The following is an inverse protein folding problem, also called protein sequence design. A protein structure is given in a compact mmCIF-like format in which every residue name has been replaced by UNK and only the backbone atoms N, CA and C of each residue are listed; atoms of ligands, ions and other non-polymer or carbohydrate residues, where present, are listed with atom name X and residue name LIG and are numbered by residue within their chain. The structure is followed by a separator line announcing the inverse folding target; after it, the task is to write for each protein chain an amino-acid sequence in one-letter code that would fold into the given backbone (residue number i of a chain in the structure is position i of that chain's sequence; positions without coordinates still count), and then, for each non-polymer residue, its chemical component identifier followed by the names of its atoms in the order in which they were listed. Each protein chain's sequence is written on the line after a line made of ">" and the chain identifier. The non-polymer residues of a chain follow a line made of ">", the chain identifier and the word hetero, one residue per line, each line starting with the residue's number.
data_IF_460216712763
#
_entry.id   IF_460216712763
#
_cell.length_a   1.000
_cell.length_b   1.000
_cell.length_c   1.000
_cell.angle_alpha   90.00
_cell.angle_beta   90.00
_cell.angle_gamma   90.00
#
_symmetry.space_group_name_H-M   'P 1'
#
loop_
_entity.id
_entity.type
_entity.pdbx_description
1 polymer ?
#
# COMPACT_ATOMS: atom_id res chain seq x y z
N UNK A 1 -9.96 -12.08 -25.72
CA UNK A 1 -9.96 -11.59 -23.75
C UNK A 1 -9.08 -12.91 -23.61
N UNK A 2 -9.00 -14.42 -23.84
CA UNK A 2 -8.19 -14.76 -22.91
C UNK A 2 -6.40 -14.71 -23.46
N UNK A 3 -5.85 -14.42 -24.79
CA UNK A 3 -4.55 -14.78 -25.36
C UNK A 3 -3.99 -13.59 -24.54
N UNK A 4 -4.46 -12.04 -24.81
CA UNK A 4 -3.86 -10.87 -24.32
C UNK A 4 -4.05 -11.26 -23.15
N UNK A 5 -4.78 -11.23 -21.86
CA UNK A 5 -4.48 -11.83 -20.16
C UNK A 5 -3.60 -12.61 -20.19
N UNK A 6 -3.28 -13.47 -20.79
CA UNK A 6 -2.25 -14.63 -20.84
C UNK A 6 -1.02 -14.26 -21.26
N UNK A 7 -1.03 -13.12 -22.28
CA UNK A 7 0.67 -12.66 -22.48
C UNK A 7 0.77 -11.83 -21.47
N UNK A 8 0.06 -11.07 -20.90
CA UNK A 8 0.06 -9.92 -19.93
C UNK A 8 0.94 -10.35 -18.57
N UNK A 9 -0.19 -11.27 -18.25
CA UNK A 9 0.46 -12.56 -17.10
C UNK A 9 1.52 -13.10 -17.02
N UNK A 10 2.13 -13.84 -18.34
CA UNK A 10 3.73 -14.05 -18.91
C UNK A 10 4.22 -12.90 -18.29
N UNK A 11 4.04 -12.34 -19.14
CA UNK A 11 5.27 -10.92 -18.60
C UNK A 11 5.22 -10.26 -17.14
N UNK A 12 4.22 -9.84 -16.78
CA UNK A 12 4.11 -9.82 -15.28
C UNK A 12 4.19 -10.50 -14.49
N UNK A 13 4.46 -12.07 -14.19
CA UNK A 13 4.61 -12.83 -13.15
C UNK A 13 5.90 -13.00 -13.82
N UNK A 14 6.85 -13.14 -14.46
CA UNK A 14 8.62 -12.47 -14.30
C UNK A 14 8.89 -12.04 -13.48
N UNK A 15 8.09 -11.21 -13.86
CA UNK A 15 8.46 -9.43 -13.04
C UNK A 15 7.97 -9.03 -11.22
N UNK A 16 7.33 -10.10 -10.91
CA UNK A 16 6.68 -9.66 -9.66
C UNK A 16 6.32 -11.30 -9.14
N UNK A 17 6.53 -12.33 -9.32
CA UNK A 17 6.27 -13.44 -8.81
C UNK A 17 7.59 -14.67 -9.02
N UNK A 18 8.06 -13.75 -9.91
CA UNK A 18 9.53 -15.37 -9.75
C UNK A 18 10.01 -15.15 -8.60
N UNK A 19 10.45 -16.03 -7.68
CA UNK A 19 11.13 -15.94 -6.31
C UNK A 19 12.13 -15.52 -6.18
N UNK A 20 13.32 -14.74 -6.89
CA UNK A 20 14.73 -14.48 -6.92
C UNK A 20 13.99 -12.93 -7.16
N UNK A 21 12.94 -12.66 -7.76
CA UNK A 21 12.87 -11.18 -7.66
C UNK A 21 11.96 -11.12 -6.67
N UNK A 22 10.60 -11.90 -5.80
CA UNK A 22 10.10 -11.26 -5.26
C UNK A 22 11.29 -11.58 -3.41
N UNK A 23 12.28 -12.13 -3.61
CA UNK A 23 13.08 -11.74 -2.49
C UNK A 23 13.81 -10.60 -2.61
N UNK A 24 13.84 -10.04 -3.71
CA UNK A 24 14.36 -8.36 -3.85
C UNK A 24 13.51 -6.99 -3.11
N UNK A 25 12.45 -7.85 -2.91
CA UNK A 25 11.18 -6.88 -2.17
C UNK A 25 11.06 -6.96 -0.80
N UNK A 26 12.02 -7.88 -0.16
CA UNK A 26 12.18 -7.79 1.28
C UNK A 26 12.62 -6.59 2.03
N UNK A 27 13.42 -6.10 1.84
CA UNK A 27 14.13 -4.81 2.22
C UNK A 27 13.39 -3.48 2.02
N UNK A 28 12.69 -3.52 0.46
CA UNK A 28 11.64 -2.15 0.38
C UNK A 28 10.89 -2.49 1.18
N UNK A 29 9.91 -3.53 1.37
CA UNK A 29 8.88 -4.03 2.48
C UNK A 29 8.97 -3.78 3.80
N UNK A 30 10.19 -4.60 4.22
CA UNK A 30 10.74 -4.44 5.85
C UNK A 30 10.87 -2.58 5.80
N UNK A 31 11.49 -1.99 5.55
CA UNK A 31 11.68 -0.45 5.47
C UNK A 31 10.48 -0.02 5.62
N UNK A 32 9.12 -0.03 4.59
CA UNK A 32 7.55 0.62 5.10
C UNK A 32 7.10 0.07 6.10
N UNK A 33 7.52 -1.42 6.80
CA UNK A 33 6.59 -2.12 7.44
C UNK A 33 6.93 -1.75 9.06
N UNK A 34 8.45 -1.46 8.95
CA UNK A 34 8.96 -0.21 10.23
C UNK A 34 8.99 0.92 10.05
N UNK A 35 8.06 1.51 9.48
CA UNK A 35 7.29 2.92 9.23
C UNK A 35 6.07 2.88 9.55
N UNK A 36 5.38 1.57 9.15
CA UNK A 36 4.32 1.26 10.24
C UNK A 36 4.09 1.36 11.64
N UNK A 37 5.23 0.48 11.78
CA UNK A 37 4.96 0.14 13.41
C UNK A 37 5.24 1.51 14.41
N UNK A 38 5.97 2.09 13.79
CA UNK A 38 7.02 3.44 13.81
C UNK A 38 5.11 4.25 14.18
N UNK A 39 4.54 4.56 13.38
CA UNK A 39 3.53 5.28 13.15
C UNK A 39 2.32 5.34 14.29
N UNK A 40 2.03 3.51 14.34
CA UNK A 40 1.20 3.05 15.01
C UNK A 40 1.53 3.11 16.62
N UNK A 41 2.77 3.06 16.81
CA UNK A 41 3.19 3.17 18.39
C UNK A 41 3.14 4.85 18.59
N UNK A 42 3.18 5.58 17.83
CA UNK A 42 3.38 7.23 18.01
C UNK A 42 1.57 7.62 18.28
N UNK A 43 1.06 6.89 17.97
CA UNK A 43 -0.77 7.11 17.77
C UNK A 43 -1.18 6.31 18.98
N UNK A 44 -1.28 5.22 19.08
CA UNK A 44 -0.95 4.50 20.40
C UNK A 44 -0.60 5.30 21.89
N UNK A 45 0.60 6.35 21.73
CA UNK A 45 1.01 6.18 22.96
C UNK A 45 0.60 8.04 23.01
N UNK A 46 -0.02 8.79 21.91
CA UNK A 46 -0.28 9.64 22.29
C UNK A 46 -2.21 9.57 22.67
N UNK A 47 -2.68 8.25 22.56
CA UNK A 47 -4.34 8.60 22.85
C UNK A 47 -4.24 7.58 24.33
N UNK A 48 -5.22 8.66 25.18
CA UNK A 48 -5.12 8.42 26.43
C UNK A 48 -5.41 6.80 27.03
N UNK A 49 -6.26 6.16 26.00
CA UNK A 49 -6.91 4.73 25.68
C UNK A 49 -5.49 3.50 25.79
N UNK A 50 -4.40 3.86 25.30
CA UNK A 50 -3.18 3.26 24.17
C UNK A 50 -3.75 2.74 23.23
N UNK A 51 -4.94 3.54 22.22
CA UNK A 51 -5.26 2.63 20.98
C UNK A 51 -5.03 3.20 20.09
N UNK A 52 -4.88 2.55 18.91
CA UNK A 52 -4.82 3.04 17.42
C UNK A 52 -6.14 3.31 16.76
N UNK A 53 -6.35 4.18 16.89
CA UNK A 53 -8.04 4.71 15.66
C UNK A 53 -7.99 4.00 14.57
N UNK A 54 -9.03 3.81 14.29
CA UNK A 54 -9.05 3.74 12.24
C UNK A 54 -7.77 3.28 11.84
N UNK A 55 -7.73 1.91 12.38
CA UNK A 55 -6.33 0.99 11.25
C UNK A 55 -6.57 0.59 10.30
N UNK A 56 -8.25 0.82 9.35
CA UNK A 56 -8.27 0.50 7.93
C UNK A 56 -7.41 1.80 7.13
N UNK A 57 -7.66 2.60 7.86
CA UNK A 57 -6.77 4.22 6.94
C UNK A 57 -5.22 3.92 7.14
N UNK A 58 -4.98 3.50 8.22
CA UNK A 58 -3.69 3.09 8.12
C UNK A 58 -3.12 1.97 7.10
N UNK A 59 -3.95 0.44 7.47
CA UNK A 59 -3.40 -0.34 6.29
C UNK A 59 -3.44 0.62 4.74
N UNK A 60 -4.88 1.06 4.18
CA UNK A 60 -4.76 1.56 3.13
C UNK A 60 -3.93 2.48 2.57
N UNK A 61 -2.80 3.58 3.57
CA UNK A 61 -1.46 4.03 3.32
C UNK A 61 -0.37 3.30 3.04
N UNK A 62 -0.36 2.10 3.94
CA UNK A 62 0.45 1.16 4.12
C UNK A 62 0.67 0.45 2.93
N UNK A 63 -0.49 -0.15 2.41
CA UNK A 63 -0.84 -1.01 0.60
C UNK A 63 -0.09 -0.04 0.13
N UNK A 64 -0.34 1.34 -0.18
CA UNK A 64 -0.17 2.27 -0.86
C UNK A 64 1.56 2.40 -0.95
N UNK A 65 1.74 2.61 0.07
CA UNK A 65 3.46 3.01 0.01
C UNK A 65 4.29 1.66 -0.03
N UNK A 66 3.75 0.18 0.33
CA UNK A 66 4.59 -0.86 0.17
C UNK A 66 4.41 -0.97 -1.60
N UNK A 67 3.44 -0.91 -2.30
CA UNK A 67 3.50 -1.12 -3.34
C UNK A 67 4.57 -0.32 -4.76
N UNK A 68 4.08 1.20 -3.56
CA UNK A 68 5.09 2.37 -4.43
C UNK A 68 6.47 1.92 -4.51
N UNK A 69 7.20 1.98 -2.98
CA UNK A 69 8.28 0.89 -2.90
C UNK A 69 8.81 0.27 -3.66
N UNK A 70 8.37 -1.25 -3.96
CA UNK A 70 8.23 -2.11 -4.90
C UNK A 70 8.28 -1.88 -6.28
N UNK A 71 7.32 -0.74 -6.73
CA UNK A 71 6.98 -0.91 -8.13
C UNK A 71 8.02 0.12 -8.75
N UNK A 72 8.17 1.29 -7.80
CA UNK A 72 8.98 2.58 -8.67
C UNK A 72 9.91 3.06 -7.59
N UNK A 73 10.27 1.79 -6.53
CA UNK A 73 11.60 2.07 -5.91
C UNK A 73 11.39 3.80 -5.15
N UNK A 74 10.04 4.03 -4.58
CA UNK A 74 9.95 5.55 -4.20
C UNK A 74 8.59 5.77 -3.02
N UNK A 75 9.18 6.62 -2.24
CA UNK A 75 8.25 6.75 -0.71
C UNK A 75 7.34 7.85 -1.27
N UNK A 76 6.50 7.35 -1.05
CA UNK A 76 5.23 8.53 -1.34
C UNK A 76 4.29 9.34 -0.35
N UNK A 77 5.23 8.96 0.69
CA UNK A 77 4.80 9.76 2.19
C UNK A 77 3.49 9.35 2.78
N UNK A 78 2.58 8.28 2.02
CA UNK A 78 1.57 7.42 3.30
C UNK A 78 1.57 7.59 4.48
N UNK A 79 3.10 7.10 5.13
CA UNK A 79 2.93 7.07 6.63
C UNK A 79 3.75 7.98 7.16
N UNK A 80 3.61 9.36 6.94
CA UNK A 80 3.83 10.58 7.05
C UNK A 80 3.55 11.16 8.60
N UNK A 81 3.41 12.46 9.26
CA UNK A 81 2.87 12.56 9.81
C UNK A 81 1.64 13.36 9.26
N UNK A 82 2.38 14.16 8.26
CA UNK A 82 1.67 14.82 7.27
C UNK A 82 1.43 14.54 5.61
N UNK A 83 0.06 13.35 5.13
CA UNK A 83 0.59 13.11 4.34
C UNK A 83 -0.14 13.99 3.08
N UNK A 84 0.82 13.64 2.02
CA UNK A 84 0.90 14.64 0.94
C UNK A 84 -0.95 14.57 0.08
N UNK A 85 -1.54 15.74 0.16
CA UNK A 85 -2.60 15.91 -0.74
C UNK A 85 -3.27 14.95 -1.74
N UNK A 86 -1.94 14.79 -2.78
CA UNK A 86 -2.50 13.87 -4.12
C UNK A 86 -2.35 12.19 -3.30
N UNK A 87 -1.30 12.26 -2.51
CA UNK A 87 -1.73 10.81 -1.99
C UNK A 87 -3.02 10.13 -1.42
N UNK A 88 -3.76 11.27 -1.05
CA UNK A 88 -4.65 10.60 -0.13
C UNK A 88 -5.69 11.14 -0.92
N UNK A 89 -5.83 11.82 -2.18
CA UNK A 89 -6.97 11.71 -2.96
C UNK A 89 -6.63 10.44 -3.91
N UNK A 90 -5.44 9.69 -4.36
CA UNK A 90 -4.97 8.37 -4.74
C UNK A 90 -6.02 7.73 -4.05
N UNK A 91 -6.11 7.43 -2.72
CA UNK A 91 -6.21 6.49 -1.71
C UNK A 91 -7.77 6.59 -2.18
N UNK A 92 -8.71 7.91 -2.05
CA UNK A 92 -9.94 8.41 -1.32
C UNK A 92 -10.50 7.60 -2.65
N UNK A 93 -9.81 7.73 -4.01
CA UNK A 93 -10.85 7.36 -5.13
C UNK A 93 -10.54 5.80 -5.80
N UNK A 94 -9.51 5.50 -4.93
CA UNK A 94 -9.58 4.05 -4.41
C UNK A 94 -10.65 3.23 -3.99
N UNK A 95 -11.02 3.75 -2.57
CA UNK A 95 -12.02 3.44 -2.31
C UNK A 95 -13.27 4.06 -3.21
N UNK A 96 -13.77 5.06 -3.42
CA UNK A 96 -14.73 5.29 -4.41
C UNK A 96 -15.04 4.40 -4.81
N UNK A 97 -13.87 4.26 -6.29
CA UNK A 97 -14.21 2.88 -7.32
C UNK A 97 -15.06 1.68 -6.34
N UNK A 98 -14.00 0.88 -5.60
CA UNK A 98 -14.72 0.11 -5.28
C UNK A 98 -16.24 -0.46 -4.77
N UNK A 99 -16.65 1.02 -3.84
CA UNK A 99 -17.31 1.21 -3.67
C UNK A 99 -18.45 1.18 -4.14
N UNK A 100 -18.02 2.12 -5.50
CA UNK A 100 -19.28 2.29 -6.65
C UNK A 100 -19.68 0.89 -7.24
N UNK A 101 -18.13 -0.09 -7.77
CA UNK A 101 -18.49 -0.81 -8.14
C UNK A 101 -18.96 -2.16 -7.72
N UNK A 102 -18.93 -2.27 -6.43
CA UNK A 102 -19.90 -3.01 -5.57
C UNK A 102 -21.34 -2.51 -5.28
N UNK A 103 -21.82 -1.64 -5.77
CA UNK A 103 -23.48 -1.19 -5.97
C UNK A 103 -23.75 -0.89 -7.03
N UNK A 104 -22.87 -1.38 -8.14
CA UNK A 104 -23.46 -1.29 -9.70
C UNK A 104 -23.45 -2.74 -10.29
N UNK A 105 -22.91 -4.17 -9.62
CA UNK A 105 -23.17 -5.11 -9.90
C UNK A 105 -24.25 -5.88 -8.87
#
# INVERSE_FOLDING_TARGET
>A
EGEEWQRLRRLLGRLLLRPRVAESFSGPVAAVVGDLVQRLQLQRDGDPQHLVRDLGTHFYRFGLEGISSVLFASRLGCLEPEVPRDTETFIRSINTMFVMTLLTM
#
